data_IF_265855326301
#
_entry.id   IF_265855326301
#
_cell.length_a   1.000
_cell.length_b   1.000
_cell.length_c   1.000
_cell.angle_alpha   90.00
_cell.angle_beta   90.00
_cell.angle_gamma   90.00
#
_symmetry.space_group_name_H-M   'P 1'
#
loop_
_entity.id
_entity.type
_entity.pdbx_description
1 polymer ?
#
# COMPACT_ATOMS: atom_id res chain seq x y z
N UNK A 1 36.08 -26.51 -30.16
CA UNK A 1 34.66 -26.50 -30.30
C UNK A 1 33.62 -25.96 -29.78
N UNK A 2 33.35 -24.69 -30.56
CA UNK A 2 32.45 -23.61 -29.36
C UNK A 2 31.27 -23.84 -29.55
N UNK A 3 30.52 -23.60 -28.10
CA UNK A 3 29.27 -24.19 -27.94
C UNK A 3 28.65 -22.11 -27.42
N UNK A 4 27.94 -21.65 -28.80
CA UNK A 4 27.39 -20.40 -29.02
C UNK A 4 26.40 -20.24 -27.95
N UNK A 5 26.47 -19.84 -26.55
CA UNK A 5 25.21 -19.03 -25.97
C UNK A 5 24.58 -17.88 -26.68
N UNK A 6 23.99 -18.28 -27.45
CA UNK A 6 22.87 -17.92 -28.05
C UNK A 6 21.99 -17.34 -27.35
N UNK A 7 21.95 -15.69 -27.74
CA UNK A 7 21.26 -14.34 -26.57
C UNK A 7 19.70 -15.18 -26.52
N UNK A 8 19.17 -15.21 -25.47
CA UNK A 8 17.86 -15.11 -24.83
C UNK A 8 17.67 -15.68 -23.95
N UNK A 9 17.33 -14.92 -22.79
CA UNK A 9 15.94 -14.18 -22.99
C UNK A 9 16.36 -12.47 -22.83
N UNK A 10 16.32 -11.17 -23.90
CA UNK A 10 16.39 -9.80 -23.51
C UNK A 10 15.40 -9.11 -22.77
N UNK A 11 14.61 -9.92 -21.97
CA UNK A 11 13.68 -9.21 -20.89
C UNK A 11 13.31 -10.01 -19.97
N UNK A 12 14.11 -9.85 -18.93
CA UNK A 12 13.58 -10.63 -17.61
C UNK A 12 13.37 -9.22 -16.62
N UNK A 13 12.65 -8.94 -16.39
CA UNK A 13 11.69 -7.81 -15.56
C UNK A 13 12.05 -8.35 -14.39
N UNK A 14 12.84 -7.60 -13.04
CA UNK A 14 12.72 -7.88 -11.64
C UNK A 14 11.69 -7.13 -11.44
N UNK A 15 10.42 -7.72 -10.96
CA UNK A 15 9.83 -7.57 -9.86
C UNK A 15 9.98 -7.30 -8.28
N UNK A 16 10.91 -7.58 -7.91
CA UNK A 16 11.29 -7.43 -6.42
C UNK A 16 10.96 -6.01 -6.22
N UNK A 17 12.02 -5.11 -6.65
CA UNK A 17 11.28 -3.35 -6.24
C UNK A 17 9.69 -3.14 -6.13
N UNK A 18 9.12 -3.56 -7.05
CA UNK A 18 7.53 -3.32 -6.98
C UNK A 18 7.09 -4.26 -5.91
N UNK A 19 7.51 -5.36 -5.49
CA UNK A 19 7.00 -5.91 -4.34
C UNK A 19 7.33 -5.28 -2.87
N UNK A 20 8.55 -5.22 -3.09
CA UNK A 20 8.80 -4.08 -2.27
C UNK A 20 8.43 -3.09 -1.78
N UNK A 21 7.77 -2.42 -3.00
CA UNK A 21 6.79 -1.15 -2.78
C UNK A 21 5.54 -0.78 -2.11
N UNK A 22 4.58 -2.16 -2.59
CA UNK A 22 3.95 -2.76 -2.25
C UNK A 22 3.48 -3.13 -1.09
N UNK A 23 4.87 -4.00 -0.37
CA UNK A 23 4.90 -4.07 1.36
C UNK A 23 5.21 -3.09 1.83
N UNK A 24 5.59 -2.04 0.96
CA UNK A 24 5.88 -0.90 2.09
C UNK A 24 4.52 0.37 2.11
N UNK A 25 3.62 -0.06 1.02
CA UNK A 25 2.51 0.32 1.28
C UNK A 25 1.27 -0.29 2.24
N UNK A 26 1.54 -1.43 2.38
CA UNK A 26 0.81 -2.31 3.50
C UNK A 26 1.38 -1.63 4.77
N UNK A 27 2.68 -1.36 4.83
CA UNK A 27 3.20 -1.21 6.45
C UNK A 27 2.35 0.37 6.50
N UNK A 28 2.63 1.30 5.45
CA UNK A 28 2.05 2.43 5.71
C UNK A 28 0.22 2.54 6.43
N UNK A 29 -0.15 1.15 5.12
CA UNK A 29 -1.78 1.41 5.85
C UNK A 29 -1.98 1.09 7.05
N UNK A 30 -1.54 0.16 7.74
CA UNK A 30 -1.32 -0.16 8.93
C UNK A 30 -0.35 1.27 10.24
N UNK A 31 0.13 1.78 9.90
CA UNK A 31 0.86 3.00 10.86
C UNK A 31 -0.29 4.24 10.35
N UNK A 32 -0.85 4.48 9.30
CA UNK A 32 -1.45 5.45 9.57
C UNK A 32 -3.07 4.70 10.15
N UNK A 33 -3.74 3.68 9.91
CA UNK A 33 -4.76 3.07 10.78
C UNK A 33 -4.44 2.99 12.41
N UNK A 34 -3.18 2.38 12.86
CA UNK A 34 -2.55 2.80 14.27
C UNK A 34 -2.48 4.71 14.85
N UNK A 35 -2.14 5.45 13.89
CA UNK A 35 -1.73 6.75 14.25
C UNK A 35 -3.81 7.38 14.29
N UNK A 36 -4.38 6.82 13.10
CA UNK A 36 -5.56 7.59 13.02
C UNK A 36 -6.69 7.13 14.46
N UNK A 37 -6.39 6.09 15.07
CA UNK A 37 -7.40 5.61 16.34
C UNK A 37 -6.88 6.38 17.42
N UNK A 38 -5.14 6.51 17.43
CA UNK A 38 -4.80 7.38 18.56
C UNK A 38 -5.66 6.46 20.15
N UNK A 39 -6.04 7.72 20.70
CA UNK A 39 -6.28 7.52 22.14
C UNK A 39 -7.75 8.59 22.11
N UNK A 40 -8.56 7.52 22.11
CA UNK A 40 -10.14 7.65 21.94
C UNK A 40 -10.47 7.99 23.51
N UNK A 41 -10.09 8.20 24.83
CA UNK A 41 -10.38 8.81 25.64
C UNK A 41 -9.77 9.95 26.44
N UNK A 42 -8.82 10.21 25.36
CA UNK A 42 -8.24 11.69 25.54
C UNK A 42 -9.14 13.30 26.22
N UNK A 43 -10.36 13.12 25.18
CA UNK A 43 -11.27 14.80 24.96
C UNK A 43 -11.80 14.74 26.44
N UNK A 44 -12.26 13.37 26.74
CA UNK A 44 -13.27 12.71 28.55
C UNK A 44 -11.88 13.18 29.50
N UNK A 45 -10.77 12.77 29.28
CA UNK A 45 -9.50 12.93 30.94
C UNK A 45 -9.32 14.31 30.43
N UNK A 46 -9.40 14.85 29.17
CA UNK A 46 -9.46 16.48 29.27
C UNK A 46 -9.88 17.32 29.81
N UNK A 47 -11.25 17.17 29.45
CA UNK A 47 -12.45 17.40 30.63
C UNK A 47 -12.86 17.32 31.82
N UNK A 48 -12.35 16.01 32.39
CA UNK A 48 -12.28 16.18 33.95
C UNK A 48 -11.10 16.60 34.62
N UNK A 49 -10.11 17.00 34.02
CA UNK A 49 -8.79 17.36 34.53
C UNK A 49 -8.96 18.99 34.27
N UNK A 50 -9.61 19.83 33.21
CA UNK A 50 -9.66 21.67 32.88
C UNK A 50 -11.14 21.83 33.40
N UNK A 51 -12.11 20.85 33.45
CA UNK A 51 -13.34 21.70 34.12
C UNK A 51 -14.38 22.37 32.89
N UNK A 52 -15.30 22.41 33.14
CA UNK A 52 -16.19 23.21 32.24
C UNK A 52 -15.89 24.53 31.41
N UNK A 53 -14.79 25.40 31.89
CA UNK A 53 -14.47 26.58 31.53
C UNK A 53 -13.57 26.37 29.94
N UNK A 54 -12.99 25.18 30.16
CA UNK A 54 -12.21 24.59 28.70
C UNK A 54 -13.44 23.87 27.95
N UNK A 55 -14.08 23.78 28.09
CA UNK A 55 -15.25 23.29 26.99
C UNK A 55 -15.16 23.32 25.65
N UNK A 56 -15.20 25.07 25.33
CA UNK A 56 -15.13 24.77 24.11
C UNK A 56 -13.37 24.24 23.27
N UNK A 57 -12.36 24.08 24.27
CA UNK A 57 -11.35 23.62 23.91
C UNK A 57 -11.88 22.05 23.68
N UNK A 58 -12.58 21.37 24.69
CA UNK A 58 -12.86 20.07 24.34
C UNK A 58 -13.80 19.75 23.12
N UNK A 59 -14.76 20.53 23.07
CA UNK A 59 -14.97 20.16 21.68
C UNK A 59 -14.82 20.55 20.31
N UNK A 60 -13.55 21.19 20.66
CA UNK A 60 -12.36 21.37 19.35
C UNK A 60 -11.39 20.29 19.17
N UNK A 61 -11.28 19.51 20.73
CA UNK A 61 -10.46 18.02 20.58
C UNK A 61 -11.38 17.28 20.00
N UNK A 62 -12.55 17.22 20.23
CA UNK A 62 -13.62 16.01 20.06
C UNK A 62 -13.89 16.08 18.41
N UNK A 63 -13.70 17.26 17.55
CA UNK A 63 -13.76 17.45 16.00
C UNK A 63 -12.73 17.25 15.46
N UNK A 64 -11.69 17.29 16.37
CA UNK A 64 -10.15 17.09 16.02
C UNK A 64 -9.98 15.92 15.56
N UNK A 65 -10.34 15.05 16.64
CA UNK A 65 -10.20 13.31 16.94
C UNK A 65 -11.16 12.85 15.98
N UNK A 66 -11.96 13.38 15.76
CA UNK A 66 -12.91 12.20 14.56
C UNK A 66 -12.20 13.20 13.60
N UNK A 67 -11.89 14.11 13.19
CA UNK A 67 -11.75 14.25 11.67
C UNK A 67 -10.31 13.79 11.41
N UNK A 68 -9.61 13.55 12.66
CA UNK A 68 -8.31 12.41 12.33
C UNK A 68 -8.20 11.12 12.04
N UNK A 69 -9.59 10.31 12.68
CA UNK A 69 -9.98 8.94 12.28
C UNK A 69 -10.28 8.97 11.20
N UNK A 70 -10.82 9.96 10.48
CA UNK A 70 -11.82 9.79 8.97
C UNK A 70 -10.37 10.01 7.81
N UNK A 71 -9.68 10.92 8.13
CA UNK A 71 -8.73 11.36 7.39
C UNK A 71 -7.22 10.07 7.18
N UNK A 72 -7.17 9.69 8.61
CA UNK A 72 -6.44 8.68 8.21
C UNK A 72 -7.10 7.12 8.18
N UNK A 73 -7.92 6.70 8.51
CA UNK A 73 -8.66 5.91 7.79
C UNK A 73 -8.77 5.68 6.57
N UNK A 74 -9.27 7.10 5.73
CA UNK A 74 -9.09 6.81 4.26
C UNK A 74 -7.78 6.79 3.50
N UNK A 75 -6.76 7.61 4.22
CA UNK A 75 -5.45 7.70 3.85
C UNK A 75 -4.51 6.15 3.85
N UNK A 76 -5.25 5.14 4.61
CA UNK A 76 -5.11 3.71 4.99
C UNK A 76 -5.22 2.74 3.66
N UNK A 77 -6.65 3.22 3.77
CA UNK A 77 -7.57 2.67 2.58
C UNK A 77 -6.91 2.41 1.25
N UNK A 78 -6.45 4.06 0.76
CA UNK A 78 -5.34 4.38 -0.01
C UNK A 78 -3.97 3.80 -0.91
N UNK A 79 -3.63 3.40 0.44
CA UNK A 79 -2.37 2.88 0.61
C UNK A 79 -2.46 1.26 0.33
N UNK A 80 -3.47 0.89 1.13
CA UNK A 80 -4.01 -0.71 0.40
C UNK A 80 -4.01 -0.69 -0.47
N UNK A 81 -5.17 0.05 -1.60
CA UNK A 81 -5.82 0.17 -2.82
C UNK A 81 -4.69 -0.14 -4.07
N UNK A 82 -3.57 0.81 -3.72
CA UNK A 82 -2.31 0.89 -4.01
C UNK A 82 -1.58 -0.60 -4.16
N UNK A 83 -1.27 -0.94 -3.25
CA UNK A 83 -0.24 -2.27 -2.81
C UNK A 83 -1.41 -3.35 -3.18
N UNK A 84 -2.31 -3.34 -3.67
CA UNK A 84 -3.21 -4.31 -4.26
C UNK A 84 -2.87 -4.10 -5.61
N UNK A 85 -3.22 -3.11 -6.33
CA UNK A 85 -3.24 -2.45 -7.22
C UNK A 85 -1.36 -2.88 -7.79
N UNK A 86 -0.57 -2.59 -7.46
CA UNK A 86 0.53 -2.84 -7.36
C UNK A 86 0.83 -4.55 -7.77
N UNK A 87 0.61 -5.32 -6.77
CA UNK A 87 0.52 -6.83 -6.99
C UNK A 87 -0.28 -7.41 -8.28
N UNK A 88 -1.37 -6.83 -8.37
CA UNK A 88 -2.09 -7.00 -9.61
C UNK A 88 -1.48 -7.01 -10.73
N UNK A 89 -0.85 -5.63 -11.21
CA UNK A 89 -0.23 -5.67 -12.18
C UNK A 89 1.42 -6.44 -12.24
N UNK A 90 1.92 -6.56 -11.39
CA UNK A 90 2.65 -7.50 -11.56
C UNK A 90 2.69 -9.09 -11.66
N UNK A 91 1.42 -9.67 -11.32
CA UNK A 91 0.85 -10.60 -11.66
C UNK A 91 0.31 -10.76 -13.08
N UNK A 92 -0.59 -9.76 -13.81
CA UNK A 92 -0.71 -9.50 -14.99
C UNK A 92 0.13 -9.64 -16.26
N UNK A 93 1.33 -8.28 -15.83
CA UNK A 93 2.82 -8.35 -16.39
C UNK A 93 3.38 -9.81 -16.62
N UNK A 94 3.60 -10.60 -15.35
CA UNK A 94 4.14 -11.77 -15.74
C UNK A 94 3.73 -12.79 -16.78
N UNK A 95 2.00 -12.53 -16.23
CA UNK A 95 1.59 -13.91 -17.20
C UNK A 95 1.52 -13.32 -18.76
N UNK A 96 1.17 -11.90 -19.45
CA UNK A 96 1.78 -12.02 -20.24
C UNK A 96 3.26 -12.36 -21.02
N UNK A 97 4.04 -12.19 -20.42
CA UNK A 97 5.24 -12.35 -20.50
C UNK A 97 5.18 -13.54 -21.07
N UNK A 98 5.08 -14.35 -19.76
CA UNK A 98 4.76 -15.90 -20.35
C UNK A 98 4.04 -16.98 -21.30
N UNK A 99 3.07 -15.99 -21.63
CA UNK A 99 2.21 -16.01 -22.52
C UNK A 99 3.03 -15.87 -24.07
N UNK A 100 3.74 -14.36 -24.07
CA UNK A 100 4.53 -14.20 -25.43
C UNK A 100 5.39 -14.69 -25.23
N UNK A 101 6.19 -15.47 -24.19
CA UNK A 101 7.18 -17.12 -24.70
C UNK A 101 6.85 -17.60 -25.19
N UNK A 102 5.65 -18.59 -24.84
CA UNK A 102 5.32 -19.57 -25.00
C UNK A 102 4.78 -19.51 -26.93
N UNK A 103 4.27 -18.05 -27.01
CA UNK A 103 3.55 -18.02 -28.76
C UNK A 103 5.20 -17.90 -29.40
N UNK A 104 6.52 -17.28 -29.21
CA UNK A 104 7.49 -17.36 -29.82
C UNK A 104 8.25 -18.39 -29.53
N UNK A 105 8.00 -19.40 -29.08
CA UNK A 105 8.76 -20.67 -28.89
C UNK A 105 7.90 -21.65 -29.87
N UNK A 106 6.86 -21.47 -29.94
CA UNK A 106 6.04 -21.75 -30.71
C UNK A 106 6.23 -21.75 -32.36
N UNK A 107 5.94 -20.76 -32.60
CA UNK A 107 6.60 -20.02 -33.89
C UNK A 107 8.22 -19.96 -34.49
N UNK A 108 9.01 -20.49 -33.39
CA UNK A 108 10.16 -20.86 -34.11
C UNK A 108 10.23 -22.85 -33.96
N UNK A 109 8.84 -23.31 -33.70
CA UNK A 109 9.17 -24.81 -33.82
C UNK A 109 8.42 -24.82 -35.40
N UNK A 110 7.94 -24.11 -35.81
CA UNK A 110 7.26 -24.06 -37.46
C UNK A 110 8.64 -23.56 -38.42
#
# INVERSE_FOLDING_TARGET
MSDNLGAGAPFRVDYTELKKFAQEHDLNAEELTQWAAGDPDFPERYLATHGKVNFGTYLKIREFMASKQIAGTAFAEHNLQTSTALRAAVTATKATEEANAAAITATKMV
#
